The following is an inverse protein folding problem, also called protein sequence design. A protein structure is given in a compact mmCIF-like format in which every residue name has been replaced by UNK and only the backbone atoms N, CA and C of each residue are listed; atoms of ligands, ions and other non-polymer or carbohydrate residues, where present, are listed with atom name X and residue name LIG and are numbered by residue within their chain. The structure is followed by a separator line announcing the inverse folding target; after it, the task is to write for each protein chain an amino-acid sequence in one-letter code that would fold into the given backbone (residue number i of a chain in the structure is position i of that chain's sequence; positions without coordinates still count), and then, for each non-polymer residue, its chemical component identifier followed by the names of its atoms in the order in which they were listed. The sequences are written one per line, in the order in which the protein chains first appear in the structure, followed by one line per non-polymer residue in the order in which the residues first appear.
data_IF_141541759647
#
_entry.id   IF_141541759647
#
_cell.length_a   1.000
_cell.length_b   1.000
_cell.length_c   1.000
_cell.angle_alpha   90.00
_cell.angle_beta   90.00
_cell.angle_gamma   90.00
#
_symmetry.space_group_name_H-M   'P 1'
#
loop_
_entity.id
_entity.type
_entity.pdbx_description
1 polymer ?
#
# COMPACT_ATOMS: atom_id res chain seq x y z
N UNK A 1 5.87 36.19 73.47
CA UNK A 1 5.99 34.63 72.36
C UNK A 1 4.74 35.08 71.57
N UNK A 2 5.04 35.52 70.40
CA UNK A 2 4.33 35.73 69.59
C UNK A 2 3.69 34.31 69.22
N UNK A 3 2.45 34.10 68.81
CA UNK A 3 1.77 32.84 68.67
C UNK A 3 1.91 32.68 66.80
N UNK A 4 3.24 31.92 66.44
CA UNK A 4 2.50 32.13 65.03
C UNK A 4 1.02 31.26 64.43
N UNK A 5 0.39 31.58 63.70
CA UNK A 5 -1.36 31.28 63.47
C UNK A 5 -0.88 30.22 62.17
N UNK A 6 -1.01 28.57 62.03
CA UNK A 6 -0.24 27.79 60.93
C UNK A 6 -1.71 28.20 59.92
N UNK A 7 -1.00 28.47 58.82
CA UNK A 7 -2.02 28.80 57.82
C UNK A 7 -2.61 27.83 57.05
N UNK A 8 -3.49 26.99 57.13
CA UNK A 8 -3.83 25.52 56.17
C UNK A 8 -4.01 25.95 54.77
N UNK A 9 -3.19 25.57 53.96
CA UNK A 9 -3.51 25.47 52.43
C UNK A 9 -4.91 24.40 51.92
N UNK A 10 -5.83 24.87 51.82
CA UNK A 10 -6.92 24.44 51.40
C UNK A 10 -6.62 24.05 50.14
N UNK A 11 -5.96 22.90 49.93
CA UNK A 11 -6.24 21.76 48.65
C UNK A 11 -7.24 22.01 47.54
N UNK A 12 -7.65 23.26 46.93
CA UNK A 12 -8.95 22.94 45.79
C UNK A 12 -9.02 21.62 45.52
N UNK A 13 -10.16 21.03 45.04
CA UNK A 13 -10.47 19.60 44.66
C UNK A 13 -10.51 19.64 42.79
N UNK A 14 -9.68 19.94 42.28
CA UNK A 14 -9.49 20.21 40.39
C UNK A 14 -10.93 19.31 40.64
N UNK A 15 -11.79 18.66 39.97
CA UNK A 15 -12.73 18.30 39.33
C UNK A 15 -12.87 18.40 37.90
N UNK A 16 -13.04 17.74 36.86
CA UNK A 16 -14.15 18.38 35.50
C UNK A 16 -15.02 18.78 35.79
N UNK A 17 -15.51 19.95 34.99
CA UNK A 17 -17.21 19.77 35.06
C UNK A 17 -18.06 18.98 34.28
N UNK A 18 -19.08 18.72 34.54
CA UNK A 18 -19.98 17.81 33.60
C UNK A 18 -20.14 18.37 32.58
N UNK A 19 -20.22 19.89 32.19
CA UNK A 19 -20.47 20.74 31.08
C UNK A 19 -19.09 20.77 29.97
N UNK A 20 -17.60 20.38 30.83
CA UNK A 20 -16.72 20.35 30.08
C UNK A 20 -16.78 18.77 29.43
N UNK A 21 -16.97 17.67 30.21
CA UNK A 21 -17.07 16.73 29.58
C UNK A 21 -18.06 16.88 28.45
N UNK A 22 -19.41 16.70 28.54
CA UNK A 22 -20.70 16.75 27.34
C UNK A 22 -19.79 17.73 26.44
N UNK A 23 -19.73 18.83 26.54
CA UNK A 23 -18.76 19.41 25.13
C UNK A 23 -17.60 18.77 24.89
N UNK A 24 -16.51 18.08 25.32
CA UNK A 24 -15.78 17.04 24.87
C UNK A 24 -16.57 15.86 23.71
N UNK A 25 -17.17 15.49 24.28
CA UNK A 25 -17.97 14.19 23.44
C UNK A 25 -18.96 14.83 22.34
N UNK A 26 -19.46 15.91 22.25
CA UNK A 26 -19.65 16.88 21.70
C UNK A 26 -18.89 17.13 20.10
N UNK A 27 -18.06 17.64 20.54
CA UNK A 27 -16.94 17.86 19.96
C UNK A 27 -16.08 16.09 18.80
N UNK A 28 -15.99 15.64 19.91
CA UNK A 28 -15.66 13.95 18.92
C UNK A 28 -16.61 13.42 18.42
N UNK A 29 -17.83 13.51 18.43
CA UNK A 29 -18.71 13.14 18.08
C UNK A 29 -18.73 13.83 16.53
N UNK A 30 -18.88 15.17 16.34
CA UNK A 30 -18.88 15.49 15.14
C UNK A 30 -17.47 15.63 14.21
N UNK A 31 -16.51 15.57 14.94
CA UNK A 31 -15.18 15.30 13.73
C UNK A 31 -15.20 13.64 13.49
N UNK A 32 -15.63 12.61 14.37
CA UNK A 32 -15.53 10.98 14.20
C UNK A 32 -16.56 11.20 12.85
N UNK A 33 -17.79 12.19 12.61
CA UNK A 33 -19.00 11.51 11.51
C UNK A 33 -17.88 11.98 10.27
N UNK A 34 -17.19 12.75 10.07
CA UNK A 34 -16.49 13.45 8.82
C UNK A 34 -15.58 12.31 8.45
N UNK A 35 -14.81 12.07 9.52
CA UNK A 35 -13.41 10.72 8.94
C UNK A 35 -14.08 9.97 8.49
N UNK A 36 -15.26 9.51 8.74
CA UNK A 36 -16.05 7.88 8.38
C UNK A 36 -16.33 7.72 6.76
N UNK A 37 -16.75 9.25 6.47
CA UNK A 37 -16.91 9.05 4.65
C UNK A 37 -15.71 8.52 4.06
N UNK A 38 -14.28 9.19 4.31
CA UNK A 38 -13.04 9.23 3.17
C UNK A 38 -12.26 8.58 3.81
N UNK A 39 -12.58 7.41 4.39
CA UNK A 39 -11.42 6.16 5.44
C UNK A 39 -11.43 5.08 4.27
N UNK A 40 -12.43 5.12 3.18
CA UNK A 40 -12.77 4.07 2.09
C UNK A 40 -12.32 3.86 1.30
N UNK A 41 -11.97 5.55 0.97
CA UNK A 41 -11.00 5.60 -0.16
C UNK A 41 -9.20 5.72 -0.01
N UNK A 42 -9.06 6.45 0.95
CA UNK A 42 -7.83 5.96 1.72
C UNK A 42 -7.12 4.59 1.67
N UNK A 43 -8.06 3.56 2.53
CA UNK A 43 -7.60 2.31 2.58
C UNK A 43 -7.56 1.84 0.71
N UNK A 44 -8.35 2.20 -0.14
CA UNK A 44 -8.28 1.60 -1.32
C UNK A 44 -7.08 1.72 -1.82
N UNK A 45 -6.50 3.36 -1.66
CA UNK A 45 -5.45 4.26 -2.24
C UNK A 45 -4.11 3.24 -1.63
N UNK A 46 -4.22 3.24 -0.86
CA UNK A 46 -2.91 2.57 0.38
C UNK A 46 -2.81 0.72 -0.03
N UNK A 47 -3.83 0.62 -0.31
CA UNK A 47 -3.69 -1.37 -1.15
C UNK A 47 -2.94 -1.37 -1.85
N UNK A 48 -3.48 -0.63 -3.60
CA UNK A 48 -3.24 -0.43 -4.72
C UNK A 48 -1.75 0.07 -4.20
N UNK A 49 -0.86 1.09 -4.03
CA UNK A 49 0.18 1.82 -3.63
C UNK A 49 1.02 0.48 -3.40
N UNK A 50 0.49 -0.04 -1.95
CA UNK A 50 1.48 -1.50 -1.45
C UNK A 50 1.68 -2.67 -2.60
N UNK A 51 0.55 -3.11 -3.31
CA UNK A 51 0.43 -4.33 -4.48
C UNK A 51 1.76 -3.51 -5.14
N UNK A 52 1.75 -2.18 -6.16
CA UNK A 52 2.73 -1.67 -6.88
C UNK A 52 4.09 -1.76 -6.21
N UNK A 53 4.36 -1.66 -5.04
CA UNK A 53 5.30 -1.26 -4.21
C UNK A 53 6.29 -2.77 -3.98
N UNK A 54 5.29 -3.60 -3.84
CA UNK A 54 5.82 -5.05 -4.13
C UNK A 54 6.17 -5.77 -5.61
N UNK A 55 5.31 -5.49 -6.56
CA UNK A 55 5.49 -5.75 -7.74
C UNK A 55 6.69 -4.88 -8.23
N UNK A 56 7.07 -3.59 -7.95
CA UNK A 56 8.35 -3.13 -8.29
C UNK A 56 9.12 -3.39 -7.82
N UNK A 57 9.29 -4.00 -6.65
CA UNK A 57 10.58 -4.70 -6.29
C UNK A 57 10.83 -5.46 -6.67
N UNK A 58 10.19 -6.56 -7.91
CA UNK A 58 10.49 -7.23 -8.60
C UNK A 58 11.26 -7.18 -10.03
N UNK A 59 10.74 -6.16 -10.30
CA UNK A 59 11.57 -5.79 -11.70
C UNK A 59 13.20 -5.61 -11.36
N UNK A 60 13.77 -5.73 -10.84
CA UNK A 60 15.09 -5.65 -10.34
C UNK A 60 15.41 -6.84 -10.63
N UNK A 61 15.06 -8.05 -10.03
CA UNK A 61 14.90 -9.80 -10.15
C UNK A 61 14.64 -10.13 -11.26
N UNK A 62 13.49 -9.62 -12.09
CA UNK A 62 13.46 -9.93 -14.16
C UNK A 62 14.57 -9.65 -14.61
N UNK A 63 14.90 -8.43 -14.48
CA UNK A 63 16.12 -7.41 -15.29
C UNK A 63 17.21 -8.60 -14.85
N UNK A 64 18.04 -9.04 -13.59
CA UNK A 64 18.99 -9.87 -13.29
C UNK A 64 18.52 -11.19 -13.99
N UNK A 65 17.65 -12.15 -13.88
CA UNK A 65 17.54 -13.26 -15.11
C UNK A 65 17.56 -13.21 -15.92
N UNK A 66 17.35 -12.29 -16.85
CA UNK A 66 17.48 -12.18 -18.20
C UNK A 66 18.99 -11.71 -18.22
N UNK A 67 19.51 -10.87 -17.41
CA UNK A 67 21.10 -11.16 -17.93
C UNK A 67 21.87 -12.02 -17.85
N UNK A 68 21.38 -12.99 -17.07
CA UNK A 68 22.23 -14.36 -16.85
C UNK A 68 21.40 -15.33 -17.74
N UNK A 69 21.02 -14.92 -18.73
CA UNK A 69 20.44 -16.16 -19.97
C UNK A 69 19.69 -16.66 -19.44
N UNK A 70 18.61 -16.48 -18.43
CA UNK A 70 17.32 -17.10 -17.19
C UNK A 70 16.03 -16.81 -18.24
N UNK A 71 15.24 -17.12 -18.35
CA UNK A 71 13.63 -17.89 -18.69
C UNK A 71 12.80 -16.94 -17.47
N UNK A 72 12.12 -16.16 -17.54
CA UNK A 72 11.37 -15.80 -16.51
C UNK A 72 10.04 -16.22 -16.33
N UNK A 73 9.21 -17.04 -15.23
CA UNK A 73 8.05 -17.66 -15.29
C UNK A 73 6.49 -16.45 -15.13
N UNK A 74 5.71 -17.25 -15.98
CA UNK A 74 4.54 -16.35 -15.50
C UNK A 74 4.59 -16.30 -13.70
N UNK A 75 3.68 -15.07 -13.77
CA UNK A 75 3.75 -14.82 -12.42
C UNK A 75 2.08 -14.99 -11.82
N UNK A 76 3.21 -15.83 -10.69
CA UNK A 76 1.72 -17.15 -9.86
C UNK A 76 2.52 -16.59 -8.23
N UNK A 77 2.06 -16.78 -7.27
CA UNK A 77 2.60 -16.20 -5.53
C UNK A 77 3.19 -17.25 -5.18
N UNK A 78 4.45 -17.51 -4.62
CA UNK A 78 5.19 -18.33 -4.24
C UNK A 78 6.39 -18.78 -5.11
N UNK A 79 5.92 -18.97 -6.85
CA UNK A 79 7.04 -19.16 -7.70
C UNK A 79 8.19 -18.38 -7.93
N UNK A 80 8.97 -19.25 -8.62
CA UNK A 80 10.83 -18.74 -9.04
C UNK A 80 10.64 -17.82 -9.79
N UNK A 81 10.66 -16.66 -9.83
CA UNK A 81 10.58 -15.16 -11.03
C UNK A 81 11.62 -15.97 -12.20
N UNK A 82 12.55 -15.86 -11.62
CA UNK A 82 13.37 -16.86 -12.58
C UNK A 82 13.13 -18.61 -12.99
N UNK A 83 12.99 -19.11 -14.12
CA UNK A 83 12.63 -20.68 -14.18
C UNK A 83 13.94 -21.22 -14.13
N UNK A 84 13.59 -22.56 -13.24
CA UNK A 84 14.76 -23.65 -12.74
C UNK A 84 15.64 -23.08 -11.80
N UNK A 85 15.45 -21.26 -11.43
CA UNK A 85 16.91 -20.35 -10.98
C UNK A 85 16.03 -20.01 -9.30
N UNK A 86 16.75 -20.29 -8.22
CA UNK A 86 16.03 -20.07 -7.01
C UNK A 86 16.23 -18.51 -6.40
N UNK A 87 17.49 -18.27 -6.86
CA UNK A 87 18.61 -17.30 -6.39
C UNK A 87 18.04 -15.55 -7.14
N UNK A 88 16.79 -15.69 -7.72
CA UNK A 88 16.08 -14.45 -8.40
C UNK A 88 15.12 -13.96 -7.22
N UNK A 89 14.95 -14.64 -6.58
CA UNK A 89 13.53 -14.40 -5.45
C UNK A 89 12.20 -15.01 -6.40
N UNK A 90 11.20 -14.47 -5.30
CA UNK A 90 9.96 -15.25 -5.87
C UNK A 90 8.98 -14.30 -6.15
N UNK A 91 8.34 -14.58 -6.86
CA UNK A 91 6.69 -13.85 -6.86
C UNK A 91 5.71 -13.76 -5.64
N UNK A 92 6.04 -12.53 -5.43
CA UNK A 92 5.46 -12.13 -3.96
C UNK A 92 3.54 -13.11 -4.10
N UNK A 93 2.81 -13.04 -3.23
CA UNK A 93 1.66 -13.86 -2.60
C UNK A 93 0.61 -12.23 -2.41
N UNK A 94 0.04 -11.95 -3.57
CA UNK A 94 -0.81 -10.52 -3.31
C UNK A 94 -1.48 -10.92 -2.54
N UNK A 95 -2.18 -9.20 -1.94
CA UNK A 95 -2.98 -9.82 -1.02
C UNK A 95 -4.26 -9.78 -1.17
N UNK A 96 -5.67 -10.00 -0.37
CA UNK A 96 -6.81 -9.80 -0.65
C UNK A 96 -7.20 -10.45 -1.81
N UNK A 97 -7.87 -9.55 -2.44
CA UNK A 97 -8.47 -9.98 -3.94
C UNK A 97 -7.54 -9.85 -5.29
N UNK A 98 -6.54 -9.15 -5.19
CA UNK A 98 -5.32 -9.05 -5.71
C UNK A 98 -5.01 -10.16 -6.42
N UNK A 99 -4.61 -10.52 -7.91
CA UNK A 99 -4.53 -11.76 -8.62
C UNK A 99 -3.74 -11.43 -10.12
N UNK A 100 -2.87 -12.24 -10.38
CA UNK A 100 -2.11 -11.61 -11.16
C UNK A 100 -3.06 -11.41 -12.27
N UNK A 101 -2.68 -11.08 -13.77
CA UNK A 101 -3.17 -10.75 -14.75
C UNK A 101 -2.22 -11.23 -16.16
N UNK A 102 -2.81 -10.58 -16.95
CA UNK A 102 -1.54 -10.95 -18.21
C UNK A 102 -0.07 -11.05 -18.18
N UNK A 103 0.79 -11.66 -18.79
CA UNK A 103 1.86 -11.16 -18.39
C UNK A 103 2.81 -11.86 -19.89
N UNK A 104 3.87 -11.07 -20.36
CA UNK A 104 4.69 -11.94 -20.94
C UNK A 104 6.19 -11.24 -21.23
N UNK A 105 6.82 -12.58 -21.62
CA UNK A 105 8.63 -11.97 -21.29
C UNK A 105 9.14 -12.35 -22.27
N UNK A 106 9.23 -11.90 -23.23
CA UNK A 106 10.41 -12.33 -24.42
C UNK A 106 11.79 -12.29 -24.31
N UNK A 107 12.21 -10.81 -23.67
CA UNK A 107 13.51 -10.63 -23.74
C UNK A 107 13.64 -9.58 -22.50
N UNK A 108 14.81 -9.66 -22.30
CA UNK A 108 15.16 -7.93 -21.49
C UNK A 108 14.76 -6.75 -21.26
N UNK A 109 14.70 -6.28 -22.47
CA UNK A 109 13.71 -4.83 -23.19
C UNK A 109 12.44 -5.08 -23.42
N UNK A 110 11.71 -6.24 -23.79
CA UNK A 110 10.30 -6.42 -23.95
C UNK A 110 9.71 -7.43 -23.63
N UNK A 111 9.43 -6.85 -22.13
CA UNK A 111 8.51 -7.82 -21.04
C UNK A 111 7.76 -6.76 -20.58
N UNK A 112 6.47 -7.38 -19.81
CA UNK A 112 5.38 -6.85 -19.32
C UNK A 112 4.50 -7.83 -18.17
N UNK A 113 4.20 -7.22 -17.08
CA UNK A 113 3.33 -8.17 -16.36
C UNK A 113 2.23 -7.32 -15.40
N UNK A 114 1.09 -7.79 -15.35
CA UNK A 114 0.49 -7.48 -14.66
C UNK A 114 -0.67 -7.78 -13.48
N UNK A 115 -1.05 -6.82 -12.50
CA UNK A 115 -1.66 -7.49 -11.84
C UNK A 115 -2.96 -6.52 -11.30
N UNK A 116 -4.31 -7.28 -11.10
CA UNK A 116 -5.83 -6.99 -11.11
C UNK A 116 -6.22 -7.20 -9.84
N UNK A 117 -7.34 -6.19 -9.49
CA UNK A 117 -8.19 -6.79 -8.13
C UNK A 117 -9.55 -6.12 -8.87
N UNK A 118 -10.84 -6.81 -8.73
CA UNK A 118 -12.00 -6.83 -8.67
C UNK A 118 -12.85 -5.66 -8.06
N UNK A 119 -12.57 -5.76 -6.82
CA UNK A 119 -12.85 -5.16 -5.27
C UNK A 119 -12.38 -3.76 -5.54
N UNK A 120 -11.12 -3.62 -5.77
CA UNK A 120 -10.14 -2.17 -5.83
C UNK A 120 -10.43 -1.72 -7.15
N UNK A 121 -11.35 -2.37 -7.97
CA UNK A 121 -11.11 -2.00 -9.66
C UNK A 121 -9.84 -0.71 -10.40
N UNK A 122 -8.91 -1.87 -10.13
CA UNK A 122 -7.77 -1.04 -10.86
C UNK A 122 -6.51 -1.90 -10.84
N UNK A 123 -6.00 -1.94 -12.28
CA UNK A 123 -5.28 -2.69 -13.01
C UNK A 123 -3.72 -2.16 -12.57
N UNK A 124 -2.84 -2.65 -12.07
CA UNK A 124 -1.50 -2.35 -12.00
C UNK A 124 -0.44 -3.29 -13.05
N UNK A 125 0.42 -2.50 -13.67
CA UNK A 125 0.84 -2.91 -14.50
C UNK A 125 2.23 -2.34 -15.04
N UNK A 126 3.41 -3.42 -14.91
CA UNK A 126 5.07 -2.97 -14.79
C UNK A 126 5.27 -3.52 -16.20
N UNK A 127 6.58 -2.78 -16.53
CA UNK A 127 6.57 -3.40 -17.89
C UNK A 127 8.58 -2.93 -18.14
N UNK A 128 9.20 -3.22 -19.07
CA UNK A 128 10.38 -3.34 -19.28
C UNK A 128 10.73 -1.61 -20.12
N UNK A 129 9.73 -0.97 -20.75
CA UNK A 129 9.88 0.23 -21.71
C UNK A 129 10.10 1.97 -20.40
N UNK A 130 9.62 1.27 -19.39
CA UNK A 130 9.33 2.38 -18.42
C UNK A 130 10.14 2.29 -17.09
N UNK A 131 10.87 0.85 -17.03
CA UNK A 131 10.53 -0.04 -15.90
C UNK A 131 10.37 0.44 -14.69
N UNK A 132 9.51 0.45 -14.88
CA UNK A 132 8.32 0.91 -13.75
C UNK A 132 7.06 0.06 -13.58
N UNK A 133 6.53 -0.01 -12.62
CA UNK A 133 4.91 -0.01 -12.08
C UNK A 133 4.58 0.86 -12.09
N UNK A 134 2.67 0.71 -12.43
CA UNK A 134 2.10 2.02 -11.95
C UNK A 134 0.09 1.78 -12.29
N UNK A 135 -0.61 2.51 -12.65
CA UNK A 135 -1.82 2.15 -12.65
C UNK A 135 -2.34 2.48 -13.65
N UNK A 136 -3.07 1.65 -14.53
CA UNK A 136 -4.01 1.67 -15.95
C UNK A 136 -5.07 1.62 -15.64
N UNK A 137 -5.88 1.80 -16.44
CA UNK A 137 -7.29 2.47 -16.85
C UNK A 137 -8.25 1.49 -17.16
N UNK A 138 -6.96 0.61 -17.97
CA UNK A 138 -7.54 -0.51 -19.74
C UNK A 138 -6.53 -1.94 -19.24
N UNK A 139 -5.91 -2.34 -20.20
CA UNK A 139 -4.96 -3.42 -20.59
C UNK A 139 -3.95 -3.32 -20.28
N UNK A 140 -2.86 -3.92 -19.79
CA UNK A 140 -1.70 -3.92 -19.57
C UNK A 140 -0.91 -4.45 -21.37
N UNK A 141 -0.15 -3.62 -21.27
CA UNK A 141 1.11 -4.16 -22.85
C UNK A 141 2.18 -3.55 -22.63
N UNK A 142 3.16 -3.55 -23.72
CA UNK A 142 4.06 -3.36 -23.90
C UNK A 142 4.46 -1.67 -23.95
N UNK A 143 3.42 -0.82 -24.54
CA UNK A 143 3.39 0.35 -24.83
C UNK A 143 2.59 1.03 -23.78
N UNK A 144 1.52 0.65 -22.94
CA UNK A 144 0.85 1.25 -22.11
C UNK A 144 1.42 2.51 -21.37
N UNK A 145 1.24 3.60 -21.09
CA UNK A 145 1.54 4.58 -20.69
C UNK A 145 1.16 4.24 -18.94
N UNK A 146 1.95 4.37 -18.21
CA UNK A 146 1.84 4.21 -16.83
C UNK A 146 1.40 5.64 -15.92
N UNK A 147 -0.03 5.73 -15.18
CA UNK A 147 0.15 6.89 -14.73
C UNK A 147 0.87 6.98 -13.34
N UNK A 148 1.20 7.62 -13.43
CA UNK A 148 2.03 7.87 -11.75
C UNK A 148 0.78 7.89 -10.92
N UNK A 149 0.45 7.79 -9.89
CA UNK A 149 -0.07 8.12 -8.56
C UNK A 149 -0.46 9.59 -8.38
#
# INVERSE_FOLDING_TARGET
MEKLKKIKIKKRRCGFTLVELLLVIAIIGILSGIILVGVTSYRKNARVTKVMAELGGQLQNITMCFSDDGSVGAPNGGSNICQGRSSYGKWPALLGDWGYGSSEFRSSSNWYFSASSSEDRAIICCNSTYSKCGKVDGGCGLETEINDL
#
